data_IF_115857299068
#
_entry.id   IF_115857299068
#
_cell.length_a   1.000
_cell.length_b   1.000
_cell.length_c   1.000
_cell.angle_alpha   90.00
_cell.angle_beta   90.00
_cell.angle_gamma   90.00
#
_symmetry.space_group_name_H-M   'P 1'
#
loop_
_entity.id
_entity.type
_entity.pdbx_description
1 polymer ?
#
# COMPACT_ATOMS: atom_id res chain seq x y z
N UNK A 1 16.08 15.60 4.78
CA UNK A 1 14.49 15.58 4.28
C UNK A 1 14.39 14.05 3.84
N UNK A 2 15.11 13.42 2.77
CA UNK A 2 15.00 12.03 2.54
C UNK A 2 14.82 11.15 3.53
N UNK A 3 15.17 10.94 4.71
CA UNK A 3 15.07 10.02 5.68
C UNK A 3 13.63 10.21 6.47
N UNK A 4 13.04 11.22 6.67
CA UNK A 4 11.57 11.47 6.81
C UNK A 4 10.87 10.76 5.67
N UNK A 5 11.14 10.52 4.66
CA UNK A 5 10.34 9.95 3.64
C UNK A 5 10.64 8.85 3.61
N UNK A 6 11.50 7.95 3.86
CA UNK A 6 11.64 6.50 3.83
C UNK A 6 11.28 5.98 5.39
N UNK A 7 10.85 6.23 6.48
CA UNK A 7 10.17 6.16 7.53
C UNK A 7 8.63 6.37 6.95
N UNK A 8 8.43 7.02 6.24
CA UNK A 8 6.98 7.50 6.29
C UNK A 8 6.09 6.19 5.33
N UNK A 9 6.84 5.39 3.97
CA UNK A 9 7.03 4.62 3.77
C UNK A 9 6.75 2.87 4.70
N UNK A 10 7.75 3.25 5.56
CA UNK A 10 7.95 1.79 6.77
C UNK A 10 6.52 2.09 6.72
N UNK A 11 6.06 3.13 7.60
CA UNK A 11 4.90 3.16 8.26
C UNK A 11 3.71 2.87 7.16
N UNK A 12 3.55 3.11 6.60
CA UNK A 12 2.77 3.13 5.18
C UNK A 12 2.98 1.29 5.17
N UNK A 13 3.75 0.81 4.61
CA UNK A 13 3.32 -0.80 4.49
C UNK A 13 2.84 -1.54 5.74
N UNK A 14 4.08 -0.94 7.13
CA UNK A 14 3.74 -1.82 8.42
C UNK A 14 1.78 -1.73 8.42
N UNK A 15 0.95 -0.39 8.44
CA UNK A 15 0.07 -0.18 8.44
C UNK A 15 -1.10 -0.71 7.46
N UNK A 16 -0.85 -0.53 6.47
CA UNK A 16 -1.45 -1.60 5.12
C UNK A 16 -1.57 -3.05 5.79
N UNK A 17 -0.68 -3.89 5.72
CA UNK A 17 -1.09 -5.10 6.57
C UNK A 17 -1.77 -5.68 7.93
N UNK A 18 -1.60 -4.07 8.96
CA UNK A 18 -2.04 -4.29 9.85
C UNK A 18 -3.97 -4.45 9.44
N UNK A 19 -3.72 -3.07 8.94
CA UNK A 19 -5.59 -3.17 8.04
C UNK A 19 -6.25 -4.51 7.59
N UNK A 20 -5.56 -5.01 6.68
CA UNK A 20 -5.73 -6.22 6.03
C UNK A 20 -5.74 -7.45 6.43
N UNK A 21 -5.24 -7.58 7.83
CA UNK A 21 -5.08 -8.54 8.83
C UNK A 21 -6.48 -8.37 9.94
N UNK A 22 -7.11 -7.35 10.02
CA UNK A 22 -8.23 -6.85 10.82
C UNK A 22 -9.58 -7.54 10.25
N UNK A 23 -10.24 -8.39 11.29
CA UNK A 23 -11.46 -8.99 10.95
C UNK A 23 -12.67 -8.46 11.08
N UNK A 24 -12.35 -7.07 12.16
CA UNK A 24 -13.20 -5.79 12.70
C UNK A 24 -13.96 -5.29 12.10
N UNK A 25 -14.37 -5.70 11.00
CA UNK A 25 -15.28 -5.51 10.22
C UNK A 25 -15.80 -3.10 10.06
N UNK A 26 -14.01 -2.79 10.35
CA UNK A 26 -13.90 -1.27 10.96
C UNK A 26 -14.00 -0.51 9.31
N UNK A 27 -13.55 0.39 8.95
CA UNK A 27 -13.57 1.09 8.03
C UNK A 27 -12.32 1.31 7.23
N UNK A 28 -11.24 0.67 8.04
CA UNK A 28 -9.64 0.50 7.60
C UNK A 28 -9.81 -0.31 6.35
N UNK A 29 -10.27 -0.97 6.06
CA UNK A 29 -10.19 -1.81 4.99
C UNK A 29 -10.95 -1.28 3.75
N UNK A 30 -12.05 -0.93 4.13
CA UNK A 30 -13.00 0.08 2.89
C UNK A 30 -12.36 1.22 2.22
N UNK A 31 -11.40 1.93 3.58
CA UNK A 31 -10.46 3.03 2.76
C UNK A 31 -9.27 2.32 2.03
N UNK A 32 -8.65 1.38 2.24
CA UNK A 32 -8.27 0.87 1.04
C UNK A 32 -8.47 0.38 0.05
N UNK A 33 -9.59 -0.48 0.05
CA UNK A 33 -10.23 -0.79 -1.22
C UNK A 33 -11.10 0.13 -1.53
N UNK A 34 -11.28 1.40 -1.28
CA UNK A 34 -11.66 2.62 -1.71
C UNK A 34 -11.59 2.69 -3.29
N UNK A 35 -12.78 2.54 -4.43
CA UNK A 35 -12.46 2.96 -6.03
C UNK A 35 -13.35 4.02 -5.71
N UNK A 36 -13.69 5.13 -6.70
CA UNK A 36 -14.45 5.77 -7.06
C UNK A 36 -14.84 4.75 -8.35
N UNK A 37 -16.50 4.63 -8.37
CA UNK A 37 -17.16 3.63 -8.74
C UNK A 37 -18.02 4.68 -10.22
N UNK A 38 -18.38 5.90 -9.77
CA UNK A 38 -19.19 6.50 -10.61
C UNK A 38 -18.59 7.79 -11.96
N UNK A 39 -17.37 7.76 -11.91
CA UNK A 39 -17.07 9.06 -12.36
C UNK A 39 -15.82 8.61 -13.48
N UNK A 40 -16.07 9.42 -14.80
CA UNK A 40 -14.55 9.41 -15.63
C UNK A 40 -13.89 10.65 -14.98
N UNK A 41 -12.91 10.18 -14.31
CA UNK A 41 -11.69 11.58 -13.95
C UNK A 41 -11.30 12.28 -15.13
N UNK A 42 -10.81 13.18 -14.68
CA UNK A 42 -10.18 13.73 -15.52
C UNK A 42 -9.05 13.87 -16.33
N UNK A 43 -8.23 13.85 -17.37
CA UNK A 43 -7.27 12.97 -17.89
C UNK A 43 -5.74 13.27 -17.38
N UNK A 44 -5.73 14.64 -16.74
CA UNK A 44 -4.78 14.96 -16.47
C UNK A 44 -3.80 14.83 -14.60
N UNK A 45 -4.36 13.78 -14.16
CA UNK A 45 -3.59 12.94 -13.33
C UNK A 45 -3.63 11.60 -13.32
N UNK A 46 -2.57 10.45 -12.97
CA UNK A 46 -2.79 9.19 -13.09
C UNK A 46 -4.03 8.96 -11.88
N UNK A 47 -4.71 7.63 -12.16
CA UNK A 47 -5.53 7.15 -11.02
C UNK A 47 -4.98 6.43 -10.16
N UNK A 48 -3.59 6.85 -9.73
CA UNK A 48 -2.83 6.36 -9.10
C UNK A 48 -3.79 6.15 -6.82
N UNK A 49 -3.99 5.30 -6.54
CA UNK A 49 -4.43 4.99 -5.57
C UNK A 49 -2.89 3.99 -4.25
N UNK A 50 -3.79 4.26 -3.18
CA UNK A 50 -3.05 3.88 -1.94
C UNK A 50 -2.29 2.62 -2.33
N UNK A 51 -3.54 1.62 -2.62
CA UNK A 51 -3.22 0.19 -2.69
C UNK A 51 -2.28 -0.04 -4.72
N UNK A 52 -2.17 0.88 -5.35
CA UNK A 52 -1.37 0.71 -6.20
C UNK A 52 0.00 0.36 -6.20
N UNK A 53 0.52 1.40 -5.33
CA UNK A 53 1.92 1.29 -4.68
C UNK A 53 2.01 -0.32 -3.92
N UNK A 54 1.52 -0.88 -2.94
CA UNK A 54 1.23 -1.64 -2.57
C UNK A 54 0.89 -2.59 -3.53
N UNK A 55 0.21 -3.22 -4.20
CA UNK A 55 0.16 -4.01 -5.88
C UNK A 55 0.93 -4.03 -6.39
N UNK A 56 2.15 -2.77 -6.51
CA UNK A 56 3.39 -2.97 -7.14
C UNK A 56 3.86 -4.17 -6.64
N UNK A 57 4.44 -4.52 -5.38
CA UNK A 57 5.22 -4.82 -4.95
C UNK A 57 4.77 -6.45 -4.18
N UNK A 58 3.57 -6.63 -3.95
CA UNK A 58 2.80 -7.69 -3.38
C UNK A 58 1.39 -8.17 -4.51
N UNK A 59 1.54 -7.81 -5.72
CA UNK A 59 1.08 -8.18 -6.75
C UNK A 59 -1.03 -7.88 -6.20
N UNK A 60 -1.42 -8.19 -6.76
CA UNK A 60 -2.91 -8.07 -7.23
C UNK A 60 -3.83 -9.29 -5.68
N UNK A 61 -2.80 -10.06 -5.16
CA UNK A 61 -3.13 -10.54 -3.64
C UNK A 61 -2.69 -10.41 -2.75
N UNK A 62 -2.54 -8.94 -2.43
CA UNK A 62 -1.75 -8.41 -1.36
C UNK A 62 -2.21 -8.31 -0.28
N UNK A 63 -3.64 -8.65 -0.29
CA UNK A 63 -4.55 -9.13 1.30
C UNK A 63 -3.78 -10.58 1.37
N UNK A 64 -3.87 -11.44 0.63
CA UNK A 64 -3.42 -13.08 0.82
C UNK A 64 -1.89 -12.66 1.31
N UNK A 65 -1.23 -12.01 0.36
CA UNK A 65 0.13 -11.93 1.11
C UNK A 65 0.51 -11.50 2.75
N UNK A 66 -0.45 -10.24 2.89
CA UNK A 66 -0.32 -9.54 3.91
C UNK A 66 -0.46 -10.60 5.29
N UNK A 67 -1.76 -11.63 5.04
CA UNK A 67 -1.88 -12.48 6.54
C UNK A 67 -0.47 -13.12 6.75
N UNK A 68 0.44 -13.71 5.60
CA UNK A 68 1.77 -14.29 6.41
C UNK A 68 2.68 -12.89 6.35
N UNK A 69 3.00 -13.20 7.96
CA UNK A 69 3.87 -11.90 8.45
C UNK A 69 5.37 -11.90 8.14
N UNK A 70 5.79 -13.37 7.61
CA UNK A 70 7.19 -12.87 7.15
C UNK A 70 7.01 -12.50 5.51
N UNK A 71 6.49 -13.16 5.06
CA UNK A 71 5.91 -12.97 3.16
C UNK A 71 6.03 -11.45 3.13
N UNK A 72 4.93 -10.56 4.12
CA UNK A 72 4.94 -9.27 4.66
C UNK A 72 6.16 -8.72 4.77
N UNK A 73 7.05 -9.14 5.73
CA UNK A 73 7.92 -8.16 6.15
C UNK A 73 8.94 -8.07 4.74
N UNK A 74 9.26 -9.50 3.95
CA UNK A 74 10.45 -9.56 3.34
C UNK A 74 10.02 -8.52 2.45
N UNK A 75 8.64 -8.20 2.12
CA UNK A 75 8.56 -7.39 0.73
C UNK A 75 8.89 -6.14 1.26
N UNK A 76 8.49 -5.94 2.60
CA UNK A 76 8.94 -4.56 3.04
C UNK A 76 10.09 -3.96 2.50
N UNK A 77 11.21 -4.25 2.24
CA UNK A 77 12.57 -3.84 2.03
C UNK A 77 12.67 -3.06 0.10
N UNK A 78 12.10 -4.15 -0.24
CA UNK A 78 11.63 -3.58 -1.96
C UNK A 78 10.84 -2.59 -1.97
N UNK A 79 9.66 -2.11 -1.07
CA UNK A 79 8.67 -1.34 -0.99
C UNK A 79 9.44 -0.41 -0.74
N UNK A 80 9.99 0.10 0.02
CA UNK A 80 11.09 0.88 0.75
C UNK A 80 12.14 1.21 -0.63
N UNK A 81 12.85 0.35 -0.63
CA UNK A 81 13.79 0.46 -2.10
C UNK A 81 13.08 1.54 -3.05
N UNK A 82 12.13 1.43 -3.34
CA UNK A 82 11.50 2.04 -4.83
C UNK A 82 11.37 3.66 -4.42
N UNK A 83 11.35 3.96 -3.30
CA UNK A 83 11.49 5.10 -2.78
C UNK A 83 12.94 6.29 -2.33
N UNK A 84 13.71 5.16 -2.09
CA UNK A 84 15.35 5.23 -1.88
C UNK A 84 15.74 6.13 -3.04
N UNK A 85 15.76 5.20 -4.38
CA UNK A 85 16.14 4.94 -5.84
C UNK A 85 15.66 6.11 -6.84
N UNK A 86 15.42 7.07 -5.98
CA UNK A 86 14.82 8.33 -7.01
C UNK A 86 15.42 9.60 -6.10
N UNK A 87 16.47 9.20 -6.21
CA UNK A 87 17.66 10.31 -5.62
C UNK A 87 18.34 10.57 -6.76
#
# INVERSE_FOLDING_TARGET
>A
MFERSVEEQELKWQWAGHIARRTDGRWGLKVLEWRPRTEKRSVSRPARRWTDDIRRVAASRWRQASQDRGLWNSLRKTFVQQWTSIG
#
